data_IF_151310602701
#
_entry.id   IF_151310602701
#
_cell.length_a   1.000
_cell.length_b   1.000
_cell.length_c   1.000
_cell.angle_alpha   90.00
_cell.angle_beta   90.00
_cell.angle_gamma   90.00
#
_symmetry.space_group_name_H-M   'P 1'
#
loop_
_entity.id
_entity.type
_entity.pdbx_description
1 polymer ?
#
# COMPACT_ATOMS: atom_id res chain seq x y z
N UNK A 1 -50.68 28.62 -15.03
CA UNK A 1 -49.75 29.22 -15.06
C UNK A 1 -48.74 28.31 -13.35
N UNK A 2 -48.08 27.11 -13.99
CA UNK A 2 -47.00 26.32 -13.16
C UNK A 2 -46.15 25.78 -14.27
N UNK A 3 -45.02 26.27 -14.11
CA UNK A 3 -43.84 25.82 -13.02
C UNK A 3 -43.07 25.17 -13.52
N UNK A 4 -41.46 25.45 -14.38
CA UNK A 4 -40.53 24.46 -14.53
C UNK A 4 -40.04 23.94 -13.44
N UNK A 5 -40.19 22.68 -13.52
CA UNK A 5 -39.08 21.41 -12.60
C UNK A 5 -39.36 20.51 -13.36
N UNK A 6 -38.00 19.55 -13.38
CA UNK A 6 -37.02 19.94 -13.19
C UNK A 6 -36.19 18.33 -13.63
N UNK A 7 -35.23 18.93 -14.38
CA UNK A 7 -34.70 17.99 -15.40
C UNK A 7 -33.30 16.81 -14.54
N UNK A 8 -33.89 15.99 -13.90
CA UNK A 8 -32.69 15.68 -13.30
C UNK A 8 -33.25 14.37 -13.14
N UNK A 9 -33.06 13.32 -13.82
CA UNK A 9 -32.81 12.24 -13.55
C UNK A 9 -32.05 11.27 -13.89
N UNK A 10 -30.79 11.52 -14.39
CA UNK A 10 -29.60 11.20 -15.03
C UNK A 10 -28.42 11.36 -14.55
N UNK A 11 -27.87 9.90 -14.04
CA UNK A 11 -26.21 10.23 -12.77
C UNK A 11 -26.61 9.64 -11.64
N UNK A 12 -27.00 8.38 -11.42
CA UNK A 12 -26.83 7.77 -10.28
C UNK A 12 -26.73 5.98 -10.58
N UNK A 13 -25.44 5.61 -11.09
CA UNK A 13 -25.21 4.17 -11.23
C UNK A 13 -23.70 3.86 -11.55
N UNK A 14 -23.14 4.89 -11.32
CA UNK A 14 -21.58 4.18 -11.53
C UNK A 14 -20.43 4.37 -10.65
N UNK A 15 -20.97 3.93 -9.44
CA UNK A 15 -19.57 3.65 -8.41
C UNK A 15 -19.49 2.73 -8.18
N UNK A 16 -19.82 1.33 -8.09
CA UNK A 16 -19.34 0.51 -7.33
C UNK A 16 -18.37 -1.12 -8.07
N UNK A 17 -18.08 -0.35 -9.55
CA UNK A 17 -17.16 -1.52 -10.03
C UNK A 17 -15.60 -0.95 -9.55
N UNK A 18 -14.88 0.14 -9.26
CA UNK A 18 -13.64 0.18 -9.12
C UNK A 18 -12.93 -0.12 -7.99
N UNK A 19 -13.56 -0.29 -7.13
CA UNK A 19 -12.64 -1.42 -5.82
C UNK A 19 -12.09 -2.56 -6.16
N UNK A 20 -13.20 -2.81 -6.61
CA UNK A 20 -12.46 -4.94 -7.25
C UNK A 20 -11.53 -5.03 -8.22
N UNK A 21 -12.09 -4.00 -9.42
CA UNK A 21 -10.50 -4.34 -10.69
C UNK A 21 -9.50 -3.71 -9.54
N UNK A 22 -9.64 -2.72 -8.77
CA UNK A 22 -8.30 -2.08 -8.55
C UNK A 22 -7.63 -3.21 -7.40
N UNK A 23 -8.05 -3.76 -6.87
CA UNK A 23 -8.02 -5.17 -5.97
C UNK A 23 -7.29 -5.94 -6.58
N UNK A 24 -7.84 -6.35 -7.69
CA UNK A 24 -7.39 -7.28 -8.72
C UNK A 24 -5.93 -7.26 -9.20
N UNK A 25 -5.96 -5.55 -9.74
CA UNK A 25 -4.71 -5.34 -10.24
C UNK A 25 -3.39 -5.40 -9.62
N UNK A 26 -3.69 -5.35 -8.19
CA UNK A 26 -2.50 -5.45 -6.79
C UNK A 26 -2.70 -6.84 -6.70
N UNK A 27 -3.38 -7.82 -6.85
CA UNK A 27 -3.35 -9.17 -6.91
C UNK A 27 -1.75 -9.72 -7.84
N UNK A 28 -2.42 -8.79 -9.07
CA UNK A 28 -0.68 -9.13 -10.05
C UNK A 28 0.38 -8.99 -10.04
N UNK A 29 1.03 -7.92 -8.81
CA UNK A 29 1.94 -7.92 -8.33
C UNK A 29 1.88 -7.97 -6.65
N UNK A 30 2.77 -9.59 -6.06
CA UNK A 30 2.86 -9.59 -4.43
C UNK A 30 3.30 -8.50 -4.19
N UNK A 31 4.60 -7.77 -4.39
CA UNK A 31 5.18 -6.98 -3.41
C UNK A 31 4.34 -5.76 -3.26
N UNK A 32 3.40 -5.26 -4.41
CA UNK A 32 2.65 -4.21 -4.39
C UNK A 32 1.71 -4.43 -3.10
N UNK A 33 0.80 -5.13 -3.39
CA UNK A 33 -0.16 -5.57 -2.46
C UNK A 33 0.85 -6.08 -0.70
N UNK A 34 2.28 -5.99 -0.39
CA UNK A 34 2.59 -6.43 0.52
C UNK A 34 2.44 -4.94 1.55
N UNK A 35 3.27 -4.02 -0.08
CA UNK A 35 3.60 -2.08 0.74
C UNK A 35 2.07 -2.12 1.05
N UNK A 36 1.22 -1.74 -0.03
CA UNK A 36 -0.13 -1.35 -0.02
C UNK A 36 -0.23 -1.87 1.87
N UNK A 37 -0.31 -3.12 2.58
CA UNK A 37 -0.89 -3.22 3.54
C UNK A 37 -0.07 -2.97 4.74
N UNK A 38 1.09 -2.84 4.52
CA UNK A 38 1.85 -2.37 5.31
C UNK A 38 1.60 -0.91 5.73
N UNK A 39 1.77 -0.10 4.37
CA UNK A 39 1.32 1.47 4.36
C UNK A 39 0.08 1.77 5.90
N UNK A 40 -1.50 0.34 5.08
CA UNK A 40 -2.80 0.79 5.40
C UNK A 40 -2.71 0.49 7.45
N UNK A 41 -1.63 -0.24 7.61
CA UNK A 41 -1.59 -1.06 8.95
C UNK A 41 -0.75 0.09 9.90
N UNK A 42 0.11 0.72 8.62
CA UNK A 42 0.80 1.55 9.91
C UNK A 42 0.00 2.88 9.71
N UNK A 43 -1.15 3.68 8.96
CA UNK A 43 -1.71 4.57 8.87
C UNK A 43 -2.72 4.43 10.15
N UNK A 44 -2.88 3.70 10.43
CA UNK A 44 -4.27 2.30 11.53
C UNK A 44 -3.67 2.84 12.47
N UNK A 45 -2.19 2.10 12.60
CA UNK A 45 -1.09 2.61 14.19
C UNK A 45 -1.20 4.06 14.19
N UNK A 46 -0.91 4.80 13.28
CA UNK A 46 -0.91 6.14 13.92
C UNK A 46 -1.92 7.15 14.17
N UNK A 47 -3.15 6.52 13.51
CA UNK A 47 -4.12 7.14 13.91
C UNK A 47 -5.12 6.57 15.32
N UNK A 48 -4.84 5.24 15.67
CA UNK A 48 -4.90 4.84 17.09
C UNK A 48 -4.33 4.34 18.12
N UNK A 49 -3.11 4.76 18.08
CA UNK A 49 -1.61 4.80 19.15
C UNK A 49 -1.23 6.05 19.04
N UNK A 50 -1.74 7.41 19.31
CA UNK A 50 -1.09 8.64 19.75
C UNK A 50 -0.12 8.63 20.83
N UNK A 51 -0.14 7.92 22.00
CA UNK A 51 0.82 8.01 22.93
C UNK A 51 1.83 6.94 22.53
N UNK A 52 3.09 6.89 23.03
CA UNK A 52 4.14 6.02 23.18
C UNK A 52 3.90 5.41 23.94
N UNK A 53 2.95 4.65 24.48
CA UNK A 53 3.22 3.65 25.68
C UNK A 53 2.39 2.31 25.48
N UNK A 54 2.37 1.85 26.42
CA UNK A 54 2.61 0.24 26.62
C UNK A 54 1.54 -0.28 26.48
N UNK A 55 0.27 0.34 25.66
CA UNK A 55 -0.84 -0.12 24.88
C UNK A 55 -0.30 0.02 23.71
N UNK A 56 0.17 1.20 22.91
CA UNK A 56 1.38 1.04 21.75
C UNK A 56 1.79 0.09 21.49
N UNK A 57 2.81 -0.37 22.52
CA UNK A 57 3.23 -1.63 21.45
C UNK A 57 3.06 -2.36 21.63
N UNK A 58 1.71 -2.92 22.24
CA UNK A 58 0.80 -3.75 21.94
C UNK A 58 -0.26 -3.79 20.88
N UNK A 59 -0.61 -2.69 20.48
CA UNK A 59 -0.91 -2.14 19.20
C UNK A 59 -0.51 -2.30 17.93
N UNK A 60 0.84 -1.74 18.12
CA UNK A 60 1.88 -2.32 16.80
C UNK A 60 2.08 -3.33 16.37
N UNK A 61 2.25 -4.02 17.69
CA UNK A 61 2.29 -6.01 17.27
C UNK A 61 0.69 -6.87 16.54
N UNK A 62 -0.59 -6.17 16.95
CA UNK A 62 -1.39 -6.33 16.14
C UNK A 62 -1.73 -5.53 14.87
N UNK A 63 -1.39 -4.99 14.42
CA UNK A 63 -1.43 -3.91 13.50
C UNK A 63 -0.17 -4.29 12.71
N UNK A 64 1.11 -3.08 12.50
CA UNK A 64 1.75 -2.69 11.10
C UNK A 64 3.07 -3.87 11.24
N UNK A 65 3.51 -4.30 12.79
CA UNK A 65 4.84 -5.22 12.88
C UNK A 65 4.24 -6.51 12.03
N UNK A 66 3.69 -6.63 11.84
CA UNK A 66 3.04 -8.28 11.03
C UNK A 66 3.29 -7.78 9.83
N UNK A 67 2.70 -6.95 8.69
CA UNK A 67 2.91 -6.84 7.32
C UNK A 67 4.37 -6.31 7.27
N UNK A 68 5.19 -5.33 8.80
CA UNK A 68 6.10 -4.97 8.42
C UNK A 68 7.41 -6.62 7.79
N UNK A 69 7.19 -7.62 8.74
CA UNK A 69 7.66 -8.57 8.55
C UNK A 69 8.02 -9.14 7.60
N UNK A 70 6.54 -9.23 6.52
CA UNK A 70 6.45 -9.65 5.30
C UNK A 70 7.56 -8.78 4.43
N UNK A 71 7.81 -7.19 4.28
CA UNK A 71 8.60 -6.54 3.78
C UNK A 71 10.17 -6.62 4.37
N UNK A 72 10.21 -6.78 5.13
CA UNK A 72 11.69 -7.63 6.11
C UNK A 72 12.40 -8.56 5.33
N UNK A 73 11.30 -9.72 5.39
CA UNK A 73 11.64 -11.31 4.60
C UNK A 73 11.25 -11.54 3.27
N UNK A 74 11.46 -10.02 2.76
CA UNK A 74 11.11 -10.09 1.37
C UNK A 74 11.99 -10.73 0.37
N UNK A 75 11.85 -11.75 -0.58
CA UNK A 75 12.85 -12.31 -1.55
C UNK A 75 12.18 -12.09 -2.92
N UNK A 76 11.28 -12.02 -3.23
CA UNK A 76 10.83 -12.07 -4.68
C UNK A 76 10.71 -10.90 -5.67
N UNK A 77 10.86 -10.98 -6.60
CA UNK A 77 10.92 -9.36 -7.54
C UNK A 77 9.83 -8.76 -8.12
N UNK A 78 9.61 -7.78 -8.25
CA UNK A 78 8.38 -6.97 -8.63
C UNK A 78 8.30 -7.67 -9.86
N UNK A 79 6.80 -7.64 -10.04
CA UNK A 79 6.24 -8.25 -11.46
C UNK A 79 5.57 -7.27 -12.51
N UNK A 80 5.63 -6.02 -11.69
CA UNK A 80 4.55 -4.40 -12.73
C UNK A 80 5.80 -3.65 -12.39
N UNK A 81 5.86 -2.82 -13.64
CA UNK A 81 6.66 -1.31 -12.88
C UNK A 81 5.81 -0.76 -12.02
N UNK A 82 4.70 -0.79 -11.69
CA UNK A 82 3.96 0.29 -10.46
C UNK A 82 4.80 -0.56 -9.18
N UNK A 83 5.05 -1.86 -8.92
CA UNK A 83 5.05 -2.42 -7.31
C UNK A 83 7.11 -2.21 -7.79
N UNK A 84 7.21 -2.02 -8.59
CA UNK A 84 8.86 -1.90 -8.71
C UNK A 84 8.90 -0.71 -8.12
N UNK A 85 8.54 0.65 -8.64
CA UNK A 85 8.80 2.30 -8.21
C UNK A 85 7.93 2.70 -6.86
N UNK A 86 6.70 1.58 -6.59
CA UNK A 86 6.62 1.66 -5.27
C UNK A 86 7.39 0.94 -4.11
N UNK A 87 7.88 0.21 -4.67
CA UNK A 87 9.30 -0.44 -3.74
C UNK A 87 10.43 0.27 -3.41
N UNK A 88 10.68 0.92 -4.59
CA UNK A 88 11.56 1.88 -4.96
C UNK A 88 11.50 3.25 -3.74
N UNK A 89 10.22 3.69 -3.75
CA UNK A 89 9.79 4.68 -3.15
C UNK A 89 9.46 4.62 -1.57
N UNK A 90 9.05 3.16 -1.00
CA UNK A 90 9.45 2.78 0.15
C UNK A 90 10.60 2.74 1.06
N UNK A 91 12.05 2.18 0.21
CA UNK A 91 12.96 2.23 0.27
C UNK A 91 13.88 3.68 0.34
N UNK A 92 13.01 4.26 -0.18
CA UNK A 92 13.62 5.47 -0.26
C UNK A 92 13.04 6.16 1.20
N UNK A 93 11.63 6.18 1.77
CA UNK A 93 11.09 6.62 2.96
C UNK A 93 11.87 5.92 4.00
N UNK A 94 12.12 4.79 4.29
CA UNK A 94 12.82 4.20 5.00
C UNK A 94 14.14 3.84 5.51
N UNK A 95 14.65 4.53 4.19
CA UNK A 95 16.23 5.50 4.71
C UNK A 95 16.68 6.70 5.44
N UNK A 96 15.46 7.12 4.76
CA UNK A 96 15.19 9.01 5.74
C UNK A 96 14.68 8.57 7.25
N UNK A 97 13.89 7.54 7.42
CA UNK A 97 13.16 7.04 8.60
C UNK A 97 14.41 6.46 9.20
N UNK A 98 15.58 5.82 8.88
CA UNK A 98 16.34 5.27 9.63
C UNK A 98 15.98 3.76 9.26
N UNK A 99 15.02 3.38 9.25
CA UNK A 99 14.80 1.99 8.53
C UNK A 99 15.64 1.12 7.81
N UNK A 100 16.28 1.12 8.08
CA UNK A 100 17.08 0.36 6.95
C UNK A 100 16.76 -0.92 6.69
N UNK A 101 15.99 -1.88 7.37
CA UNK A 101 15.89 -3.03 7.07
C UNK A 101 14.91 -3.18 6.08
N UNK A 102 14.54 -2.50 5.65
CA UNK A 102 13.19 -1.99 4.68
C UNK A 102 14.33 -1.86 3.40
N UNK A 103 14.74 -0.77 3.40
CA UNK A 103 15.87 -1.09 2.00
C UNK A 103 16.72 -2.31 0.95
N UNK A 104 17.08 -2.97 1.71
CA UNK A 104 17.99 -3.89 0.80
C UNK A 104 16.84 -4.91 -0.05
N UNK A 105 15.38 -5.63 0.91
CA UNK A 105 14.47 -6.07 0.50
C UNK A 105 13.53 -5.09 -0.70
N UNK A 106 13.28 -4.21 -0.99
CA UNK A 106 12.98 -3.45 -1.82
C UNK A 106 13.52 -2.98 -2.97
N UNK A 107 14.96 -2.44 -2.91
CA UNK A 107 15.88 -2.32 -3.53
C UNK A 107 15.91 -3.39 -4.88
N UNK A 108 16.48 -4.91 -3.61
CA UNK A 108 16.57 -5.95 -4.74
C UNK A 108 14.80 -6.33 -5.63
N UNK A 109 13.99 -6.33 -4.86
CA UNK A 109 12.65 -6.44 -5.71
C UNK A 109 12.73 -5.43 -7.22
N UNK A 110 12.72 -3.89 -6.96
CA UNK A 110 12.91 -2.91 -8.06
C UNK A 110 13.69 -3.19 -9.04
N UNK A 111 15.23 -4.08 -8.63
CA UNK A 111 15.90 -4.35 -9.72
C UNK A 111 15.77 -5.39 -10.55
N UNK A 112 15.18 -6.76 -9.80
CA UNK A 112 14.60 -7.60 -10.55
C UNK A 112 14.11 -7.49 -11.89
N UNK A 113 12.86 -6.31 -11.63
CA UNK A 113 11.78 -5.94 -12.33
C UNK A 113 12.66 -5.35 -13.53
N UNK A 114 13.86 -4.36 -13.30
CA UNK A 114 14.38 -3.38 -14.14
C UNK A 114 15.11 -4.38 -14.89
N UNK A 115 16.01 -5.16 -14.43
CA UNK A 115 17.08 -6.15 -15.07
C UNK A 115 16.09 -7.49 -16.10
N UNK A 116 14.65 -7.48 -15.89
CA UNK A 116 14.21 -8.61 -16.88
C UNK A 116 13.79 -7.65 -18.00
N UNK A 117 13.55 -6.33 -18.10
CA UNK A 117 12.74 -5.34 -18.97
C UNK A 117 13.74 -4.58 -19.84
N UNK A 118 15.15 -4.71 -19.72
CA UNK A 118 16.26 -4.89 -20.47
C UNK A 118 16.28 -5.35 -21.56
#
# INVERSE_FOLDING_TARGET
>A
MMGDEERAADNAEEKGGDCRVAAARMIDDPILAAIVNFRSALDDYNENAPDENKGAEIYALRTFRRPRRVIENWQDGARTRRGAVEALRLANAADRDGDHVLVGPMVRAALSYLEKTI
#
